data_IF_505670151443
#
_entry.id   IF_505670151443
#
_cell.length_a   1.000
_cell.length_b   1.000
_cell.length_c   1.000
_cell.angle_alpha   90.00
_cell.angle_beta   90.00
_cell.angle_gamma   90.00
#
_symmetry.space_group_name_H-M   'P 1'
#
loop_
_entity.id
_entity.type
_entity.pdbx_description
1 polymer ?
#
# COMPACT_ATOMS: atom_id res chain seq x y z
N UNK A 1 31.72 -38.45 42.70
CA UNK A 1 30.16 -37.90 42.71
C UNK A 1 30.67 -35.92 41.93
N UNK A 2 30.32 -36.23 40.65
CA UNK A 2 30.64 -35.26 39.58
C UNK A 2 29.51 -34.49 39.79
N UNK A 3 29.77 -32.88 39.93
CA UNK A 3 28.73 -31.97 40.72
C UNK A 3 28.44 -31.89 39.16
N UNK A 4 26.94 -32.08 38.77
CA UNK A 4 26.58 -31.79 37.86
C UNK A 4 26.42 -30.01 37.63
N UNK A 5 26.98 -29.17 37.26
CA UNK A 5 26.53 -28.08 36.51
C UNK A 5 25.27 -27.65 36.24
N UNK A 6 24.76 -26.61 36.67
CA UNK A 6 23.24 -26.15 36.67
C UNK A 6 23.83 -26.09 35.22
N UNK A 7 23.10 -26.05 33.84
CA UNK A 7 23.39 -25.36 32.47
C UNK A 7 22.61 -24.11 32.78
N UNK A 8 23.52 -22.76 32.60
CA UNK A 8 22.67 -21.53 32.83
C UNK A 8 21.62 -21.66 32.46
N UNK A 9 20.40 -21.01 32.53
CA UNK A 9 19.42 -20.76 31.96
C UNK A 9 19.57 -19.70 30.66
N UNK A 10 19.50 -20.37 29.32
CA UNK A 10 19.40 -19.39 28.07
C UNK A 10 18.49 -18.24 28.25
N UNK A 11 18.83 -17.13 28.76
CA UNK A 11 17.88 -16.06 28.53
C UNK A 11 17.64 -15.91 27.00
N UNK A 12 16.57 -15.82 26.96
CA UNK A 12 16.32 -15.44 25.19
C UNK A 12 15.37 -13.68 25.34
N UNK A 13 16.01 -12.73 25.22
CA UNK A 13 15.32 -11.68 24.97
C UNK A 13 14.70 -11.84 24.02
N UNK A 14 13.63 -10.81 24.22
CA UNK A 14 12.45 -11.11 23.05
C UNK A 14 12.74 -10.67 21.80
N UNK A 15 11.94 -11.97 21.03
CA UNK A 15 12.01 -12.13 19.53
C UNK A 15 13.32 -12.93 19.22
N UNK A 16 14.29 -13.35 19.74
CA UNK A 16 15.39 -14.28 19.45
C UNK A 16 15.11 -15.62 19.90
N UNK A 17 15.74 -16.39 19.32
CA UNK A 17 15.86 -17.84 19.70
C UNK A 17 17.80 -18.12 19.67
N UNK A 18 18.42 -17.99 19.75
CA UNK A 18 20.07 -18.43 19.56
C UNK A 18 20.13 -20.06 19.53
N UNK A 19 20.56 -20.71 18.65
CA UNK A 19 20.97 -22.05 19.01
C UNK A 19 21.98 -21.98 18.73
N UNK A 20 23.00 -21.85 20.33
CA UNK A 20 24.43 -22.10 20.48
C UNK A 20 24.63 -23.76 19.64
N UNK A 21 25.67 -23.15 19.10
CA UNK A 21 26.48 -24.59 18.47
C UNK A 21 27.11 -25.64 19.76
N UNK A 22 26.41 -26.68 19.36
CA UNK A 22 27.01 -28.01 19.91
C UNK A 22 28.62 -28.33 19.64
N UNK A 23 28.92 -28.85 20.53
CA UNK A 23 30.57 -29.45 20.36
C UNK A 23 30.83 -30.29 19.11
N UNK A 24 31.45 -30.00 18.38
CA UNK A 24 32.21 -30.63 17.05
C UNK A 24 31.40 -31.47 16.31
N UNK A 25 30.82 -31.05 15.08
CA UNK A 25 30.08 -31.78 14.27
C UNK A 25 28.20 -31.44 13.60
N UNK A 26 27.86 -29.97 14.92
CA UNK A 26 26.79 -29.68 14.93
C UNK A 26 27.38 -28.09 13.72
N UNK A 27 26.36 -28.26 12.76
CA UNK A 27 26.33 -27.41 11.85
C UNK A 27 25.19 -25.81 12.90
N UNK A 28 26.11 -24.68 12.90
CA UNK A 28 25.14 -23.73 13.40
C UNK A 28 23.63 -23.43 12.53
N UNK A 29 22.80 -23.59 13.53
CA UNK A 29 21.32 -23.48 13.04
C UNK A 29 21.06 -21.99 12.44
N UNK A 30 20.83 -21.34 11.32
CA UNK A 30 20.47 -20.03 11.34
C UNK A 30 19.83 -19.63 12.37
N UNK A 31 20.11 -18.04 12.82
CA UNK A 31 19.28 -17.35 13.71
C UNK A 31 17.86 -17.46 13.20
N UNK A 32 16.55 -18.24 13.81
CA UNK A 32 15.43 -18.04 13.52
C UNK A 32 14.70 -16.92 14.10
N UNK A 33 14.17 -16.04 13.67
CA UNK A 33 13.69 -14.74 14.18
C UNK A 33 11.94 -15.32 14.52
N UNK A 34 11.96 -15.04 16.49
CA UNK A 34 10.24 -15.00 16.77
C UNK A 34 9.56 -13.92 16.30
N UNK A 35 8.47 -14.43 15.84
CA UNK A 35 7.46 -12.63 15.80
C UNK A 35 6.53 -12.92 17.28
N UNK A 36 7.05 -11.75 17.84
CA UNK A 36 5.29 -11.32 18.71
C UNK A 36 4.76 -9.90 18.33
N UNK A 37 4.11 -9.31 19.45
CA UNK A 37 3.53 -8.16 19.51
C UNK A 37 4.15 -7.10 19.26
N UNK A 38 5.80 -7.00 20.03
CA UNK A 38 6.92 -6.08 19.67
C UNK A 38 7.02 -6.06 18.57
N UNK A 39 7.96 -7.34 18.28
CA UNK A 39 8.76 -7.76 16.66
C UNK A 39 7.49 -8.49 15.83
N UNK A 40 6.68 -7.68 14.99
CA UNK A 40 5.83 -7.98 14.13
C UNK A 40 6.49 -8.63 12.53
N UNK A 41 6.50 -9.55 11.96
CA UNK A 41 6.90 -9.86 10.73
C UNK A 41 6.48 -8.12 9.77
N UNK A 42 7.54 -7.93 9.19
CA UNK A 42 7.23 -7.19 8.56
C UNK A 42 6.78 -8.11 6.70
N UNK A 43 6.39 -7.25 5.60
CA UNK A 43 5.93 -7.92 4.75
C UNK A 43 7.28 -8.69 3.89
N UNK A 44 8.62 -8.55 4.18
CA UNK A 44 9.40 -8.80 3.21
C UNK A 44 9.83 -10.29 4.18
N UNK A 45 9.70 -10.50 5.42
CA UNK A 45 9.84 -11.81 6.37
C UNK A 45 8.84 -12.31 6.02
N UNK A 46 7.68 -12.20 5.68
CA UNK A 46 6.62 -12.85 5.34
C UNK A 46 6.55 -13.16 3.60
N UNK A 47 7.87 -13.10 2.32
CA UNK A 47 7.80 -13.00 1.13
C UNK A 47 6.64 -12.68 0.77
N UNK A 48 5.82 -11.44 1.50
CA UNK A 48 4.75 -10.67 0.59
C UNK A 48 5.26 -9.29 -0.26
N UNK A 49 6.67 -8.90 -0.20
CA UNK A 49 6.82 -7.82 -0.57
C UNK A 49 6.23 -6.88 -1.79
N UNK A 50 5.49 -7.70 -2.58
CA UNK A 50 4.59 -7.52 -3.52
C UNK A 50 3.36 -7.71 -3.29
N UNK A 51 2.97 -8.10 -1.87
CA UNK A 51 1.52 -7.61 -1.52
C UNK A 51 1.03 -6.70 -1.67
N UNK A 52 -0.39 -6.37 -1.91
CA UNK A 52 -0.67 -4.99 -2.08
C UNK A 52 -1.95 -4.75 -0.80
N UNK A 53 -1.41 -3.22 0.14
CA UNK A 53 -2.10 -2.97 1.26
C UNK A 53 -3.32 -2.48 1.27
N UNK A 54 -4.17 -3.16 1.89
CA UNK A 54 -5.72 -2.39 2.01
C UNK A 54 -5.70 -1.33 1.94
N UNK A 55 -6.51 -0.69 1.02
CA UNK A 55 -6.77 0.55 0.94
C UNK A 55 -5.75 1.35 -0.14
N UNK A 56 -3.82 0.80 -0.50
CA UNK A 56 -3.19 1.05 -1.99
C UNK A 56 -4.21 1.10 -3.07
N UNK A 57 -4.35 2.18 -3.89
CA UNK A 57 -4.90 2.58 -5.18
C UNK A 57 -6.62 2.34 -4.72
N UNK A 58 -6.95 2.49 -3.23
CA UNK A 58 -8.12 2.58 -3.26
C UNK A 58 -9.09 1.37 -2.49
N UNK A 59 -7.86 0.32 -3.03
CA UNK A 59 -8.95 -0.75 -2.89
C UNK A 59 -8.95 -1.25 -1.44
N UNK A 60 -9.95 -1.98 -1.21
CA UNK A 60 -10.52 -1.95 0.31
C UNK A 60 -10.42 -1.11 1.18
N UNK A 61 -10.31 0.02 0.94
CA UNK A 61 -10.21 1.40 1.70
C UNK A 61 -10.59 2.57 1.21
N UNK A 62 -10.62 4.11 1.48
CA UNK A 62 -11.07 4.90 0.12
C UNK A 62 -10.31 5.08 -0.74
N UNK A 63 -10.78 5.73 -2.04
CA UNK A 63 -10.38 6.25 -3.01
C UNK A 63 -9.91 7.55 -2.34
N UNK A 64 -8.88 7.93 -3.23
CA UNK A 64 -7.82 9.26 -3.69
C UNK A 64 -9.55 10.17 -4.18
N UNK A 65 -8.63 11.50 -3.31
CA UNK A 65 -9.87 12.52 -3.49
C UNK A 65 -9.22 13.34 -3.98
N UNK A 66 -9.79 13.95 -5.12
CA UNK A 66 -9.30 15.21 -5.45
C UNK A 66 -9.69 16.64 -5.00
N UNK A 67 -9.83 17.15 -3.89
CA UNK A 67 -10.12 17.94 -3.29
C UNK A 67 -9.23 19.11 -3.13
N UNK A 68 -9.56 20.60 -3.46
CA UNK A 68 -8.99 21.83 -3.21
C UNK A 68 -8.39 21.90 -5.23
N UNK A 69 -8.38 21.00 -6.06
CA UNK A 69 -8.71 21.04 -7.31
C UNK A 69 -9.33 21.93 -8.34
N UNK A 70 -9.08 22.88 -9.14
CA UNK A 70 -10.08 23.62 -9.79
C UNK A 70 -10.37 23.38 -11.22
N UNK A 71 -9.82 23.08 -11.78
CA UNK A 71 -10.11 22.20 -13.19
C UNK A 71 -9.65 20.80 -13.36
N UNK A 72 -10.47 19.84 -14.45
CA UNK A 72 -9.95 19.12 -14.96
C UNK A 72 -8.93 18.69 -15.27
N UNK A 73 -7.86 19.66 -16.00
CA UNK A 73 -6.55 19.27 -15.90
C UNK A 73 -5.71 19.43 -14.66
N UNK A 74 -5.98 20.05 -13.70
CA UNK A 74 -5.49 19.47 -12.15
C UNK A 74 -5.81 18.31 -11.96
N UNK A 75 -6.99 18.18 -11.69
CA UNK A 75 -7.59 16.68 -11.64
C UNK A 75 -7.08 15.58 -12.09
N UNK A 76 -6.75 15.70 -13.46
CA UNK A 76 -6.18 14.88 -14.62
C UNK A 76 -5.13 14.13 -14.15
N UNK A 77 -4.39 15.89 -14.28
CA UNK A 77 -3.18 15.34 -13.61
C UNK A 77 -2.71 15.33 -12.21
N UNK A 78 -3.05 14.88 -11.41
CA UNK A 78 -3.05 14.61 -9.91
C UNK A 78 -3.32 13.16 -9.73
N UNK A 79 -4.39 12.49 -10.55
CA UNK A 79 -4.75 11.30 -10.72
C UNK A 79 -3.86 10.52 -11.59
N UNK A 80 -3.20 11.07 -12.74
CA UNK A 80 -1.83 10.64 -13.38
C UNK A 80 -0.93 10.09 -12.68
N UNK A 81 -0.31 11.32 -11.76
CA UNK A 81 0.84 11.42 -10.77
C UNK A 81 0.86 10.13 -10.16
N UNK A 82 -0.14 9.69 -9.83
CA UNK A 82 -0.79 8.82 -8.97
C UNK A 82 -0.80 7.26 -9.03
N UNK A 83 -1.11 7.46 -10.81
CA UNK A 83 -0.91 5.79 -11.33
C UNK A 83 -2.53 5.58 -11.07
N UNK A 84 -2.87 3.88 -11.36
CA UNK A 84 -3.56 3.74 -11.84
C UNK A 84 -4.39 3.37 -10.41
N UNK A 85 -5.51 3.86 -10.09
CA UNK A 85 -6.22 3.90 -8.74
C UNK A 85 -7.64 4.26 -8.82
N UNK A 86 -9.11 3.73 -7.60
CA UNK A 86 -10.04 4.37 -7.30
C UNK A 86 -10.01 5.95 -7.03
N UNK A 87 -10.97 6.60 -7.46
CA UNK A 87 -10.63 7.90 -7.30
C UNK A 87 -12.38 8.63 -6.67
N UNK A 88 -12.71 9.72 -5.54
CA UNK A 88 -13.54 10.64 -5.34
C UNK A 88 -13.18 11.97 -6.37
N UNK A 89 -14.15 12.52 -7.18
CA UNK A 89 -14.68 13.68 -7.45
C UNK A 89 -14.91 14.77 -6.57
N UNK A 90 -13.62 15.84 -5.93
CA UNK A 90 -14.79 16.30 -4.77
C UNK A 90 -14.18 17.57 -5.08
N UNK A 91 -14.77 18.49 -6.09
CA UNK A 91 -14.51 20.23 -6.26
C UNK A 91 -14.61 21.23 -5.16
N UNK A 92 -13.89 22.17 -5.03
CA UNK A 92 -13.73 23.03 -4.14
C UNK A 92 -14.89 24.28 -4.66
N UNK A 93 -15.46 25.12 -3.84
CA UNK A 93 -16.73 26.27 -4.75
C UNK A 93 -15.86 26.86 -5.47
N UNK A 94 -16.49 27.30 -6.51
CA UNK A 94 -15.98 28.23 -7.69
C UNK A 94 -14.96 27.43 -8.30
N UNK A 95 -14.88 26.07 -8.65
CA UNK A 95 -14.53 25.47 -9.62
C UNK A 95 -14.73 25.30 -10.87
N UNK A 96 -14.21 25.48 -11.74
CA UNK A 96 -14.17 25.40 -13.31
C UNK A 96 -14.17 23.93 -13.90
N UNK A 97 -13.67 22.63 -12.90
CA UNK A 97 -13.95 21.47 -13.61
C UNK A 97 -15.41 20.62 -13.56
N UNK A 98 -15.46 20.25 -14.92
CA UNK A 98 -16.52 19.78 -14.95
C UNK A 98 -16.70 18.34 -14.55
N UNK A 99 -15.45 17.48 -14.30
CA UNK A 99 -15.78 16.34 -13.17
C UNK A 99 -16.97 16.42 -12.38
N UNK A 100 -17.30 15.07 -11.99
CA UNK A 100 -19.04 15.17 -11.06
C UNK A 100 -18.01 15.50 -9.66
N UNK A 101 -18.52 16.59 -9.00
CA UNK A 101 -18.37 16.61 -7.80
C UNK A 101 -19.03 15.60 -6.55
N UNK A 102 -18.82 14.69 -6.00
CA UNK A 102 -18.74 13.54 -5.21
C UNK A 102 -19.43 12.28 -5.67
N UNK A 103 -18.45 12.58 -7.34
CA UNK A 103 -18.54 11.33 -7.96
C UNK A 103 -17.22 10.31 -7.77
N UNK A 104 -17.23 9.37 -7.79
CA UNK A 104 -16.84 8.04 -8.50
C UNK A 104 -15.97 7.53 -9.23
N UNK A 105 -14.98 7.37 -9.43
CA UNK A 105 -14.62 6.32 -10.66
C UNK A 105 -13.35 5.61 -10.52
N UNK A 106 -12.61 5.07 -12.05
CA UNK A 106 -11.40 5.01 -11.88
C UNK A 106 -10.42 5.42 -12.56
N UNK A 107 -9.49 5.49 -12.16
CA UNK A 107 -8.12 6.12 -12.99
C UNK A 107 -7.42 4.93 -13.63
N UNK A 108 -7.28 4.63 -14.91
CA UNK A 108 -6.24 3.82 -15.31
C UNK A 108 -5.31 4.43 -16.42
N UNK A 109 -3.84 3.92 -15.97
CA UNK A 109 -2.57 4.37 -16.74
C UNK A 109 -2.13 2.82 -17.13
N UNK A 110 -1.30 3.28 -18.30
CA UNK A 110 -0.39 1.96 -18.98
C UNK A 110 0.68 3.02 -19.46
N UNK A 111 2.01 2.93 -19.23
CA UNK A 111 2.95 3.89 -19.88
C UNK A 111 2.42 5.38 -19.90
N UNK A 112 2.80 5.67 -20.98
CA UNK A 112 2.21 7.48 -21.32
C UNK A 112 0.20 7.85 -21.53
N UNK A 113 -0.22 6.57 -21.48
CA UNK A 113 -1.71 6.14 -21.98
C UNK A 113 -2.46 6.12 -20.76
N UNK A 114 -3.68 7.30 -20.67
CA UNK A 114 -4.63 7.13 -19.38
C UNK A 114 -5.80 7.14 -19.57
N UNK A 115 -6.40 6.88 -19.01
CA UNK A 115 -7.84 7.13 -19.39
C UNK A 115 -8.62 7.20 -17.35
N UNK A 116 -9.65 8.12 -17.64
CA UNK A 116 -10.62 7.84 -16.21
C UNK A 116 -11.91 7.83 -16.54
N UNK A 117 -12.77 7.76 -15.44
CA UNK A 117 -14.08 7.15 -15.53
C UNK A 117 -14.60 8.14 -14.15
N UNK A 118 -15.41 8.90 -14.46
CA UNK A 118 -16.02 9.37 -13.21
C UNK A 118 -17.92 9.35 -13.29
N UNK A 119 -18.51 8.81 -12.32
CA UNK A 119 -19.93 8.69 -12.26
C UNK A 119 -20.34 9.39 -11.44
N UNK A 120 -21.98 10.23 -11.63
CA UNK A 120 -22.30 11.47 -10.74
C UNK A 120 -22.89 10.07 -9.66
N UNK A 121 -22.98 10.44 -8.44
CA UNK A 121 -23.58 9.74 -7.41
C UNK A 121 -24.89 9.92 -7.59
N UNK A 122 -25.68 11.12 -7.68
CA UNK A 122 -27.06 11.26 -7.75
C UNK A 122 -27.87 11.26 -9.06
N UNK A 123 -27.29 10.60 -10.14
CA UNK A 123 -27.65 10.99 -11.27
C UNK A 123 -27.50 9.51 -12.03
N UNK A 124 -26.69 8.90 -11.32
CA UNK A 124 -25.53 8.17 -12.06
C UNK A 124 -24.99 8.04 -13.75
N UNK A 125 -24.81 9.15 -14.12
CA UNK A 125 -24.42 10.05 -15.47
C UNK A 125 -23.19 9.84 -15.47
N UNK A 126 -22.18 9.34 -16.83
CA UNK A 126 -20.88 8.72 -16.48
C UNK A 126 -20.28 9.81 -17.70
N UNK A 127 -19.10 10.54 -17.17
CA UNK A 127 -18.11 10.81 -17.70
C UNK A 127 -16.84 9.87 -18.31
N UNK A 128 -16.35 10.60 -19.54
CA UNK A 128 -14.71 9.19 -19.63
C UNK A 128 -13.78 10.69 -20.32
N UNK A 129 -13.23 10.22 -19.66
CA UNK A 129 -11.33 10.96 -20.19
C UNK A 129 -10.63 10.27 -21.11
N UNK A 130 -9.92 10.48 -21.73
CA UNK A 130 -8.59 9.62 -21.81
C UNK A 130 -7.75 10.74 -22.64
N UNK A 131 -6.44 10.37 -22.55
CA UNK A 131 -5.40 11.25 -23.46
C UNK A 131 -3.79 10.14 -23.48
N UNK A 132 -2.93 11.62 -23.37
CA UNK A 132 -1.89 10.65 -22.87
C UNK A 132 -0.82 12.11 -21.96
N UNK A 133 0.48 11.64 -22.07
CA UNK A 133 1.13 12.67 -20.66
C UNK A 133 1.38 13.62 -21.20
N UNK A 134 1.45 14.07 -23.05
CA UNK A 134 1.65 14.75 -23.97
C UNK A 134 0.72 15.76 -23.93
N UNK A 135 -0.02 15.34 -23.84
CA UNK A 135 -1.43 16.15 -23.98
C UNK A 135 -2.73 16.33 -22.52
N UNK A 136 -1.82 16.70 -21.71
CA UNK A 136 -2.49 16.69 -20.26
C UNK A 136 -2.10 18.41 -19.72
#
# INVERSE_FOLDING_TARGET
MLAQTARPELYIPDGFVKQTAAPSGYVESPVVRIYDQLNKPTKADLGLSNAMLTGAFGLGGSGISTNGKMSDVEILKALRDKGGHFWRGDKPTGSTATIYSHGSGIFSRCGDTWSAINIDYSTAKIKIYAGNDARL
#
